data_IF_587129277960
#
_entry.id   IF_587129277960
#
_cell.length_a   1.000
_cell.length_b   1.000
_cell.length_c   1.000
_cell.angle_alpha   90.00
_cell.angle_beta   90.00
_cell.angle_gamma   90.00
#
_symmetry.space_group_name_H-M   'P 1'
#
loop_
_entity.id
_entity.type
_entity.pdbx_description
1 polymer ?
#
# COMPACT_ATOMS: atom_id res chain seq x y z
N UNK A 1 -6.39 -24.81 -32.81
CA UNK A 1 -5.45 -24.49 -31.82
C UNK A 1 -5.66 -22.86 -31.35
N UNK A 2 -6.55 -22.24 -30.97
CA UNK A 2 -7.11 -20.62 -31.17
C UNK A 2 -6.46 -19.92 -29.58
N UNK A 3 -5.55 -19.50 -29.61
CA UNK A 3 -5.85 -18.07 -28.85
C UNK A 3 -6.89 -17.99 -27.91
N UNK A 4 -6.86 -18.39 -26.94
CA UNK A 4 -7.11 -17.75 -25.59
C UNK A 4 -6.25 -17.50 -24.57
N UNK A 5 -5.14 -16.97 -24.57
CA UNK A 5 -5.32 -15.69 -24.21
C UNK A 5 -5.93 -15.06 -23.73
N UNK A 6 -6.41 -15.90 -22.19
CA UNK A 6 -7.26 -15.32 -21.15
C UNK A 6 -6.24 -14.37 -20.67
N UNK A 7 -6.29 -13.43 -20.66
CA UNK A 7 -5.98 -12.52 -19.73
C UNK A 7 -4.82 -12.75 -18.47
N UNK A 8 -3.89 -13.32 -18.53
CA UNK A 8 -3.36 -13.32 -17.12
C UNK A 8 -2.54 -11.88 -17.10
N UNK A 9 -3.96 -10.88 -16.35
CA UNK A 9 -3.26 -9.96 -15.35
C UNK A 9 -2.93 -10.48 -14.36
N UNK A 10 -1.84 -11.13 -13.81
CA UNK A 10 -1.14 -10.95 -13.05
C UNK A 10 -1.05 -9.86 -12.37
N UNK A 11 -2.08 -10.14 -11.36
CA UNK A 11 -2.31 -8.52 -10.38
C UNK A 11 -0.41 -9.13 -9.74
N UNK A 12 0.35 -8.41 -10.15
CA UNK A 12 1.47 -8.67 -9.40
C UNK A 12 1.49 -7.42 -8.42
N UNK A 13 0.71 -8.70 -6.99
CA UNK A 13 0.52 -7.52 -5.70
C UNK A 13 2.01 -7.81 -5.42
N UNK A 14 2.73 -6.51 -5.47
CA UNK A 14 4.03 -5.88 -5.07
C UNK A 14 3.94 -6.66 -3.83
N UNK A 15 5.37 -7.66 -3.56
CA UNK A 15 5.57 -8.26 -2.43
C UNK A 15 6.95 -7.54 -1.46
N UNK A 16 6.65 -7.28 -0.29
CA UNK A 16 7.33 -5.97 0.39
C UNK A 16 7.84 -6.54 1.72
N UNK A 17 9.11 -6.23 2.50
CA UNK A 17 9.44 -6.08 3.52
C UNK A 17 8.82 -5.30 4.00
N UNK A 18 8.90 -4.51 5.34
CA UNK A 18 7.96 -3.39 6.16
C UNK A 18 9.45 -2.95 7.45
N UNK A 19 10.45 -2.47 7.22
CA UNK A 19 11.02 -2.04 8.00
C UNK A 19 11.27 -0.77 8.84
N UNK A 20 11.64 -0.95 10.25
CA UNK A 20 10.77 0.15 10.68
C UNK A 20 12.18 1.05 10.19
N UNK A 21 11.92 2.83 10.48
CA UNK A 21 13.10 3.78 9.75
C UNK A 21 14.37 4.05 10.40
N UNK A 22 14.27 3.72 11.75
CA UNK A 22 15.50 4.10 12.59
C UNK A 22 16.11 2.98 12.90
N UNK A 23 16.09 2.04 12.73
CA UNK A 23 16.21 0.88 13.44
C UNK A 23 16.44 -0.38 12.27
N UNK A 24 17.49 -1.33 12.36
CA UNK A 24 17.42 -2.84 11.39
C UNK A 24 16.38 -3.50 11.61
N UNK A 25 15.30 -3.30 12.31
CA UNK A 25 14.12 -4.07 12.67
C UNK A 25 12.73 -4.14 11.65
N UNK A 26 12.47 -4.94 11.45
CA UNK A 26 10.86 -5.42 11.07
C UNK A 26 9.63 -5.44 11.22
N UNK A 27 8.69 -5.77 10.58
CA UNK A 27 7.27 -5.90 11.04
C UNK A 27 7.33 -7.71 10.77
N UNK A 28 7.52 -8.61 11.67
CA UNK A 28 7.02 -9.97 11.77
C UNK A 28 5.70 -10.40 11.98
N UNK A 29 5.29 -11.48 11.28
CA UNK A 29 4.04 -12.48 12.81
C UNK A 29 4.41 -12.88 13.74
N UNK A 30 3.65 -12.28 14.57
CA UNK A 30 4.29 -13.27 15.94
C UNK A 30 2.86 -13.90 16.08
N UNK A 31 2.88 -14.75 17.85
CA UNK A 31 1.95 -15.91 18.24
C UNK A 31 1.66 -14.64 19.50
N UNK A 32 0.62 -14.36 19.57
CA UNK A 32 -0.05 -14.25 21.56
C UNK A 32 -1.41 -15.24 21.72
N UNK A 33 -0.75 -16.44 22.21
CA UNK A 33 -1.88 -17.87 22.49
C UNK A 33 -1.93 -18.17 20.81
N UNK A 34 -3.86 -17.94 20.78
CA UNK A 34 -4.05 -18.67 19.19
C UNK A 34 -4.44 -17.34 18.34
N UNK A 35 -3.98 -15.90 19.08
CA UNK A 35 -4.12 -14.82 18.29
C UNK A 35 -2.39 -14.67 17.21
N UNK A 36 -3.00 -14.47 15.48
CA UNK A 36 -1.43 -13.88 14.99
C UNK A 36 -1.57 -12.41 15.10
N UNK A 37 -0.07 -11.92 15.62
CA UNK A 37 -0.06 -10.27 15.86
C UNK A 37 0.97 -10.00 15.14
N UNK A 38 0.79 -8.71 15.17
CA UNK A 38 2.53 -8.14 14.50
C UNK A 38 3.21 -7.97 16.17
N UNK A 39 4.79 -8.05 15.58
CA UNK A 39 6.00 -8.04 16.42
C UNK A 39 6.85 -7.75 15.75
N UNK A 40 7.92 -7.41 16.56
CA UNK A 40 9.18 -6.70 15.96
C UNK A 40 9.88 -8.08 15.50
N UNK A 41 11.24 -7.81 14.73
CA UNK A 41 12.33 -8.61 14.18
C UNK A 41 13.14 -8.74 13.85
N UNK A 42 13.99 -8.62 13.77
CA UNK A 42 15.94 -8.24 13.63
C UNK A 42 16.38 -8.89 12.12
N UNK A 43 15.86 -10.10 12.26
CA UNK A 43 16.41 -10.95 11.08
C UNK A 43 15.65 -10.52 9.69
N UNK A 44 16.04 -9.95 8.66
CA UNK A 44 15.60 -9.89 7.93
C UNK A 44 15.07 -11.25 7.03
N UNK A 45 15.25 -12.40 7.08
CA UNK A 45 15.18 -13.43 6.66
C UNK A 45 14.14 -14.13 6.97
N UNK A 46 13.65 -13.86 8.20
CA UNK A 46 12.36 -14.32 9.27
C UNK A 46 11.50 -12.92 9.20
N UNK A 47 11.44 -11.63 8.50
CA UNK A 47 10.70 -10.88 8.30
C UNK A 47 9.87 -10.95 7.65
N UNK A 48 8.81 -10.49 7.69
CA UNK A 48 7.25 -11.29 6.81
C UNK A 48 7.50 -10.61 5.59
N UNK A 49 7.08 -11.25 4.56
CA UNK A 49 6.78 -10.49 3.31
C UNK A 49 5.16 -10.42 2.97
N UNK A 50 4.79 -9.04 2.66
CA UNK A 50 3.51 -8.70 2.48
C UNK A 50 2.90 -8.41 1.00
N UNK A 51 1.64 -8.63 1.20
CA UNK A 51 1.43 -7.65 -0.27
C UNK A 51 0.47 -6.68 0.22
N UNK A 52 0.02 -5.95 -0.79
CA UNK A 52 -0.94 -4.97 -0.79
C UNK A 52 -2.34 -4.78 -2.08
N UNK A 53 -3.39 -4.80 -1.63
CA UNK A 53 -4.51 -4.99 -2.35
C UNK A 53 -5.43 -3.77 -2.15
N UNK A 54 -4.92 -2.84 -2.77
CA UNK A 54 -5.83 -1.78 -3.22
C UNK A 54 -7.29 -1.80 -3.73
N UNK A 55 -8.20 -1.04 -3.30
CA UNK A 55 -9.38 -0.71 -3.24
C UNK A 55 -9.35 0.39 -4.36
N UNK A 56 -10.47 0.65 -5.04
CA UNK A 56 -11.09 2.01 -5.33
C UNK A 56 -10.97 3.37 -5.05
N UNK A 57 -10.91 3.03 -3.70
CA UNK A 57 -10.88 4.46 -2.93
C UNK A 57 -9.30 4.77 -1.83
N UNK A 58 -8.45 4.14 -2.58
CA UNK A 58 -6.83 4.50 -2.34
C UNK A 58 -6.54 3.75 -1.04
N UNK A 59 -7.30 3.27 -0.14
CA UNK A 59 -7.41 2.34 0.78
C UNK A 59 -7.30 0.77 0.85
N UNK A 60 -6.89 0.02 0.98
CA UNK A 60 -6.28 -1.58 0.84
C UNK A 60 -6.21 -2.31 1.94
N UNK A 61 -6.07 -3.62 1.40
CA UNK A 61 -5.59 -4.80 2.62
C UNK A 61 -4.60 -5.00 2.43
N UNK A 62 -3.63 -5.05 3.86
CA UNK A 62 -2.34 -5.46 3.64
C UNK A 62 -2.29 -6.51 4.19
N UNK A 63 -1.64 -7.92 3.69
CA UNK A 63 -1.98 -9.27 4.11
C UNK A 63 -0.32 -9.82 3.93
N UNK A 64 -0.13 -10.73 5.13
CA UNK A 64 0.88 -11.74 4.92
C UNK A 64 0.66 -12.64 3.68
N UNK A 65 1.64 -12.85 2.65
CA UNK A 65 1.69 -13.57 1.53
C UNK A 65 1.82 -15.20 2.13
N UNK A 66 1.06 -16.08 1.32
CA UNK A 66 1.28 -17.29 1.45
C UNK A 66 -0.37 -17.60 2.49
N UNK A 67 -0.86 -16.74 3.28
CA UNK A 67 -2.06 -16.74 3.76
C UNK A 67 -3.24 -16.10 3.24
N UNK A 68 -4.56 -16.33 4.08
CA UNK A 68 -6.03 -15.84 3.71
C UNK A 68 -6.55 -15.11 4.41
N UNK A 69 -5.55 -14.13 5.23
CA UNK A 69 -5.67 -13.24 6.44
C UNK A 69 -4.77 -11.41 6.16
N UNK A 70 -5.48 -10.79 6.70
CA UNK A 70 -4.79 -9.53 6.42
C UNK A 70 -4.93 -8.78 7.89
N UNK A 71 -4.34 -7.96 7.73
CA UNK A 71 -3.69 -6.78 9.01
C UNK A 71 -5.73 -5.93 9.66
N UNK A 72 -5.65 -6.07 10.83
CA UNK A 72 -7.08 -5.56 11.42
C UNK A 72 -6.79 -4.98 12.79
N UNK A 73 -7.70 -3.72 12.61
CA UNK A 73 -6.78 -2.90 14.23
C UNK A 73 -8.24 -3.79 15.26
N UNK A 74 -7.81 -4.09 16.50
CA UNK A 74 -8.84 -4.45 17.16
C UNK A 74 -9.75 -2.85 17.98
N UNK A 75 -10.62 -3.71 19.23
CA UNK A 75 -11.03 -2.61 19.59
C UNK A 75 -10.14 -1.78 20.97
N UNK A 76 -9.26 -2.26 21.09
CA UNK A 76 -7.86 -1.92 21.77
C UNK A 76 -6.86 -0.81 20.77
N UNK A 77 -7.23 -0.98 19.47
CA UNK A 77 -6.36 -0.32 18.59
C UNK A 77 -5.03 -0.86 18.18
N UNK A 78 -4.89 -2.01 18.71
CA UNK A 78 -3.97 -3.21 18.19
C UNK A 78 -4.41 -3.71 16.83
N UNK A 79 -3.14 -3.63 16.13
CA UNK A 79 -2.89 -4.25 14.84
C UNK A 79 -2.89 -5.63 15.33
N UNK A 80 -3.45 -6.18 14.62
CA UNK A 80 -3.18 -8.12 14.69
C UNK A 80 -3.93 -8.69 13.06
N UNK A 81 -3.63 -9.91 13.06
CA UNK A 81 -3.57 -10.61 11.54
C UNK A 81 -4.95 -11.39 11.91
N UNK A 82 -6.01 -11.16 10.95
CA UNK A 82 -7.42 -11.85 10.69
C UNK A 82 -7.93 -12.30 10.00
N UNK A 83 -8.84 -12.75 9.78
CA UNK A 83 -9.58 -13.12 8.54
C UNK A 83 -10.31 -12.08 7.78
N UNK A 84 -10.09 -12.10 6.55
CA UNK A 84 -10.58 -10.72 5.42
C UNK A 84 -11.77 -10.80 5.52
N UNK A 85 -12.69 -9.59 6.13
CA UNK A 85 -13.93 -9.53 5.95
C UNK A 85 -14.68 -8.14 5.08
N UNK A 86 -13.52 -7.44 4.79
CA UNK A 86 -13.92 -6.27 4.08
C UNK A 86 -14.12 -5.30 4.48
N UNK A 87 -13.36 -4.71 6.17
CA UNK A 87 -14.21 -3.84 7.60
C UNK A 87 -13.65 -2.38 7.38
N UNK A 88 -13.70 -1.99 7.69
CA UNK A 88 -13.26 -0.15 7.65
C UNK A 88 -11.56 -0.37 8.63
N UNK A 89 -11.85 -1.27 9.82
CA UNK A 89 -11.09 -1.60 10.52
C UNK A 89 -9.68 -2.83 10.12
N UNK A 90 -10.22 -3.06 8.95
CA UNK A 90 -9.20 -3.61 7.56
C UNK A 90 -8.52 -3.15 6.67
N UNK A 91 -8.96 -1.83 6.44
CA UNK A 91 -8.32 -1.18 5.58
C UNK A 91 -7.15 0.17 5.80
N UNK A 92 -6.05 0.08 5.29
CA UNK A 92 -5.22 1.02 5.12
C UNK A 92 -4.70 1.52 4.50
N UNK A 93 -3.49 2.58 4.65
CA UNK A 93 -3.00 3.47 3.21
C UNK A 93 -1.65 3.29 4.04
N UNK A 94 -0.71 3.11 2.63
CA UNK A 94 0.89 3.68 2.74
C UNK A 94 1.41 4.51 2.07
N UNK A 95 1.27 5.71 3.13
CA UNK A 95 1.36 7.10 2.76
C UNK A 95 2.66 7.47 2.89
N UNK A 96 3.19 8.07 1.54
CA UNK A 96 4.40 8.12 1.37
C UNK A 96 4.98 9.49 1.88
N UNK A 97 5.78 10.04 2.66
CA UNK A 97 6.82 11.18 3.62
C UNK A 97 7.40 11.81 2.81
N UNK A 98 8.57 11.14 2.85
CA UNK A 98 10.20 11.46 2.42
C UNK A 98 10.74 10.39 1.29
N UNK A 99 11.83 10.67 0.84
CA UNK A 99 12.53 9.44 0.55
C UNK A 99 12.57 8.34 1.59
N UNK A 100 12.35 7.10 1.15
CA UNK A 100 12.38 5.69 1.56
C UNK A 100 11.49 5.57 2.84
N UNK A 101 10.96 6.93 3.36
CA UNK A 101 9.98 7.22 4.64
C UNK A 101 8.55 7.11 4.24
N UNK A 102 7.99 5.95 5.04
CA UNK A 102 6.52 6.01 5.09
C UNK A 102 5.86 5.52 6.27
N UNK A 103 4.19 6.46 5.99
CA UNK A 103 3.56 6.35 6.80
C UNK A 103 2.51 4.94 6.84
N UNK A 104 1.94 4.10 7.51
CA UNK A 104 0.91 2.98 7.68
C UNK A 104 -0.15 3.85 8.17
N UNK A 105 -1.50 3.76 7.30
CA UNK A 105 -2.49 4.54 8.20
C UNK A 105 -3.73 3.69 8.17
N UNK A 106 -4.75 4.22 9.26
CA UNK A 106 -5.90 3.64 9.35
C UNK A 106 -6.84 4.28 9.81
N UNK A 107 -8.17 4.88 9.85
CA UNK A 107 -9.10 5.28 10.34
C UNK A 107 -8.83 6.63 10.84
N UNK A 108 -7.98 7.33 10.25
CA UNK A 108 -6.84 8.63 10.79
C UNK A 108 -5.79 8.61 11.66
N UNK A 109 -5.66 7.41 12.14
CA UNK A 109 -4.69 7.20 13.10
C UNK A 109 -3.21 6.60 12.13
N UNK A 110 -2.34 6.66 12.81
CA UNK A 110 -1.01 5.64 12.17
C UNK A 110 -0.60 5.01 12.92
N UNK A 111 -0.40 3.59 12.39
CA UNK A 111 0.79 2.45 13.22
C UNK A 111 2.00 2.80 13.43
N UNK A 112 1.98 2.39 14.74
CA UNK A 112 2.77 3.24 15.68
C UNK A 112 3.48 1.83 16.42
N UNK A 113 4.61 1.59 16.63
CA UNK A 113 5.42 0.78 17.66
C UNK A 113 5.59 0.93 19.11
N UNK A 114 4.75 0.45 19.31
CA UNK A 114 5.09 0.40 21.39
C UNK A 114 5.17 -1.37 21.48
N UNK A 115 6.21 -1.01 22.88
CA UNK A 115 6.56 -1.89 23.71
C UNK A 115 6.12 -3.43 22.95
N UNK A 116 6.77 -3.49 21.93
CA UNK A 116 6.87 -5.12 20.70
C UNK A 116 5.51 -5.51 20.21
N UNK A 117 5.03 -4.05 20.01
CA UNK A 117 3.39 -4.40 19.10
C UNK A 117 3.23 -3.49 18.54
N UNK A 118 2.29 -3.38 17.74
CA UNK A 118 1.58 -2.16 16.95
C UNK A 118 0.35 -2.15 16.88
N UNK A 119 -0.13 -0.61 17.04
CA UNK A 119 -1.17 0.04 17.46
C UNK A 119 -1.23 1.54 16.82
N UNK A 120 -2.86 1.57 16.71
CA UNK A 120 -3.22 2.88 16.07
C UNK A 120 -3.26 4.04 17.21
N UNK A 121 -2.27 4.84 17.03
CA UNK A 121 -1.99 6.25 17.72
C UNK A 121 -2.08 7.54 16.38
N UNK A 122 -2.61 8.51 17.17
CA UNK A 122 -2.56 9.79 16.66
C UNK A 122 -1.13 10.11 15.83
N UNK A 123 -1.42 10.57 14.40
CA UNK A 123 0.15 10.57 13.66
C UNK A 123 0.68 11.48 13.74
N UNK A 124 2.16 11.63 14.45
CA UNK A 124 2.67 12.86 14.79
C UNK A 124 3.84 12.59 14.41
N UNK A 125 4.23 11.75 13.24
CA UNK A 125 5.72 11.81 12.22
C UNK A 125 6.79 11.36 13.32
N UNK A 126 6.76 10.56 14.26
CA UNK A 126 7.66 9.67 15.05
C UNK A 126 8.64 8.76 14.50
N UNK A 127 9.74 8.38 14.91
CA UNK A 127 10.20 7.14 14.34
C UNK A 127 9.21 5.98 14.68
N UNK A 128 9.27 5.48 15.72
CA UNK A 128 8.45 4.53 15.75
C UNK A 128 6.98 4.48 15.17
N UNK A 129 6.76 5.45 14.37
CA UNK A 129 5.42 5.53 13.14
C UNK A 129 6.12 5.60 11.86
N UNK A 130 7.18 5.50 11.06
CA UNK A 130 8.38 5.83 10.40
C UNK A 130 8.77 4.15 9.95
N UNK A 131 8.13 3.98 8.58
CA UNK A 131 8.61 2.66 7.82
C UNK A 131 9.74 2.90 6.73
N UNK A 132 9.92 2.23 6.53
CA UNK A 132 10.93 1.64 4.72
C UNK A 132 9.82 0.47 4.34
N UNK A 133 9.62 0.05 2.86
CA UNK A 133 9.33 -0.51 2.22
C UNK A 133 10.29 -1.11 1.62
N UNK A 134 10.74 -2.44 1.53
CA UNK A 134 11.58 -2.74 0.55
C UNK A 134 10.78 -3.92 -0.30
N UNK A 135 10.89 -3.61 -1.55
CA UNK A 135 10.47 -4.17 -2.70
C UNK A 135 11.37 -5.52 -3.01
N UNK A 136 12.75 -5.43 -3.10
CA UNK A 136 13.57 -6.63 -3.45
C UNK A 136 14.99 -6.89 -2.86
N UNK A 137 15.50 -7.85 -2.59
CA UNK A 137 16.62 -7.91 -1.83
C UNK A 137 17.50 -6.86 -1.70
N UNK A 138 17.85 -6.29 -2.90
CA UNK A 138 19.06 -5.42 -3.38
C UNK A 138 19.04 -4.01 -3.41
N UNK A 139 17.40 -3.54 -2.82
CA UNK A 139 17.43 -2.22 -2.80
C UNK A 139 18.01 -1.35 -1.40
N UNK A 140 17.98 -2.57 -0.41
CA UNK A 140 18.51 -2.26 1.40
C UNK A 140 19.69 -1.42 0.81
N UNK A 141 21.18 -2.29 0.08
CA UNK A 141 22.17 -1.65 -0.77
C UNK A 141 21.98 0.29 -0.86
N UNK A 142 21.13 0.45 -1.55
CA UNK A 142 21.05 1.25 -2.55
C UNK A 142 20.48 2.70 -1.65
N UNK A 143 19.37 2.29 -0.62
CA UNK A 143 19.11 2.76 0.66
C UNK A 143 20.12 3.68 1.67
N UNK A 144 20.92 2.45 2.05
CA UNK A 144 21.96 2.86 2.60
C UNK A 144 22.84 4.40 2.12
N UNK A 145 22.98 4.18 0.43
CA UNK A 145 23.58 5.58 -0.30
C UNK A 145 23.32 6.55 -0.51
N UNK A 146 21.87 6.72 -0.21
CA UNK A 146 20.67 7.80 -0.64
C UNK A 146 20.78 8.20 1.28
N UNK A 147 20.57 7.71 2.16
CA UNK A 147 20.77 8.18 3.62
C UNK A 147 22.52 8.62 3.62
N UNK A 148 23.32 8.20 3.56
CA UNK A 148 24.69 9.01 3.05
C UNK A 148 24.82 10.17 2.72
N UNK A 149 24.15 10.47 1.35
CA UNK A 149 24.31 11.29 0.31
C UNK A 149 23.49 12.67 0.86
N UNK A 150 22.37 12.17 1.65
CA UNK A 150 21.22 13.08 2.78
C UNK A 150 21.77 13.70 3.64
N UNK A 151 22.69 13.07 4.42
CA UNK A 151 23.82 13.25 5.52
C UNK A 151 24.81 13.91 5.50
N UNK A 152 25.36 14.23 4.24
CA UNK A 152 26.37 15.15 3.68
C UNK A 152 25.97 16.51 2.89
N UNK A 153 24.21 16.35 3.34
CA UNK A 153 23.58 17.42 2.66
C UNK A 153 23.07 18.16 3.64
N UNK A 154 23.60 18.80 4.49
CA UNK A 154 23.08 20.27 5.02
C UNK A 154 23.88 21.18 5.59
N UNK A 155 23.99 22.67 5.09
CA UNK A 155 22.88 23.40 4.80
C UNK A 155 22.32 23.32 3.23
N UNK A 156 21.35 22.79 2.42
CA UNK A 156 20.68 22.98 1.37
C UNK A 156 19.80 23.90 0.92
N UNK A 157 19.91 25.17 0.75
CA UNK A 157 19.20 26.14 0.41
C UNK A 157 18.38 25.18 -1.14
N UNK A 158 18.57 26.69 -1.93
CA UNK A 158 17.36 26.15 -2.94
C UNK A 158 17.39 24.31 -3.85
N UNK A 159 18.39 23.73 -3.60
CA UNK A 159 18.12 22.41 -4.05
C UNK A 159 17.17 21.30 -3.23
N UNK A 160 16.77 21.81 -2.40
CA UNK A 160 16.02 21.29 -1.20
C UNK A 160 14.30 22.03 -1.88
N UNK A 161 14.31 22.79 -2.27
CA UNK A 161 13.42 23.31 -2.48
C UNK A 161 13.17 23.14 -4.21
N UNK A 162 14.10 23.35 -4.82
CA UNK A 162 14.32 21.99 -6.33
C UNK A 162 13.37 20.77 -5.96
N UNK A 163 13.85 20.05 -5.20
CA UNK A 163 13.45 18.53 -4.74
C UNK A 163 12.02 18.68 -4.11
N UNK A 164 11.66 19.39 -3.51
CA UNK A 164 10.05 19.60 -3.29
C UNK A 164 9.27 20.28 -4.53
N UNK A 165 10.02 20.69 -4.98
CA UNK A 165 9.03 21.18 -6.47
C UNK A 165 9.02 19.79 -6.87
N UNK A 166 9.76 19.25 -7.79
CA UNK A 166 9.77 17.77 -8.49
C UNK A 166 8.75 17.11 -7.84
N UNK A 167 8.73 16.71 -6.44
CA UNK A 167 7.72 15.96 -5.93
C UNK A 167 6.25 16.40 -5.70
N UNK A 168 6.19 18.27 -5.80
CA UNK A 168 5.31 18.40 -6.13
C UNK A 168 4.61 18.23 -7.30
N UNK A 169 4.92 18.71 -8.78
CA UNK A 169 5.26 18.35 -9.85
C UNK A 169 4.65 17.05 -10.33
N UNK A 170 5.30 15.98 -9.58
CA UNK A 170 4.74 14.44 -9.80
C UNK A 170 3.80 14.60 -9.29
N UNK A 171 2.95 14.74 -8.04
CA UNK A 171 1.81 14.46 -8.05
C UNK A 171 0.44 15.30 -8.57
N UNK A 172 1.18 16.35 -9.42
CA UNK A 172 0.26 17.03 -9.99
C UNK A 172 0.37 15.90 -11.73
N UNK A 173 0.97 15.55 -11.78
CA UNK A 173 1.07 14.34 -12.60
C UNK A 173 0.32 13.79 -12.37
N UNK A 174 0.51 13.01 -11.74
CA UNK A 174 -0.34 11.84 -10.97
C UNK A 174 -1.82 12.06 -10.78
N UNK A 175 -2.72 12.76 -10.47
CA UNK A 175 -3.50 13.52 -10.57
C UNK A 175 -4.04 13.93 -11.83
N UNK A 176 -3.17 14.00 -13.09
CA UNK A 176 -3.67 14.19 -14.68
C UNK A 176 -4.04 12.87 -14.84
N UNK A 177 -2.81 12.14 -15.09
CA UNK A 177 -3.27 10.67 -14.92
C UNK A 177 -4.16 10.10 -15.04
N UNK A 178 -4.30 10.31 -13.24
CA UNK A 178 -5.84 9.63 -12.81
C UNK A 178 -7.22 10.25 -13.48
N UNK A 179 -7.32 11.57 -14.13
CA UNK A 179 -7.93 12.40 -14.43
C UNK A 179 -8.82 11.65 -15.46
N UNK A 180 -7.13 11.95 -16.27
CA UNK A 180 -7.29 10.86 -18.11
C UNK A 180 -7.78 9.82 -18.28
N UNK A 181 -7.83 8.78 -17.54
CA UNK A 181 -7.73 7.76 -17.05
C UNK A 181 -9.51 7.47 -16.80
N UNK A 182 -10.02 8.41 -15.93
CA UNK A 182 -11.38 8.54 -15.82
C UNK A 182 -12.25 8.99 -16.97
N UNK A 183 -11.50 10.18 -17.59
CA UNK A 183 -12.12 10.34 -18.59
C UNK A 183 -12.22 9.28 -19.67
N UNK A 184 -11.36 8.51 -20.23
CA UNK A 184 -11.37 7.32 -20.96
C UNK A 184 -11.88 6.20 -20.42
N UNK A 185 -12.25 6.22 -19.22
CA UNK A 185 -13.27 5.04 -18.68
C UNK A 185 -14.90 5.45 -18.94
N UNK A 186 -15.17 6.97 -18.44
CA UNK A 186 -16.42 7.42 -19.02
C UNK A 186 -16.45 7.46 -20.52
N UNK A 187 -15.52 7.41 -21.28
CA UNK A 187 -15.76 7.81 -22.74
C UNK A 187 -16.05 6.46 -23.38
N UNK A 188 -15.82 4.96 -22.77
CA UNK A 188 -15.78 3.72 -23.14
C UNK A 188 -17.63 3.31 -22.43
N UNK A 189 -17.65 3.69 -21.47
CA UNK A 189 -19.02 3.49 -21.14
C UNK A 189 -20.21 4.33 -22.03
N UNK A 190 -20.00 5.15 -22.77
CA UNK A 190 -20.88 5.54 -23.28
C UNK A 190 -20.89 5.31 -24.90
N UNK A 191 -20.09 4.40 -25.70
CA UNK A 191 -19.97 3.75 -26.73
C UNK A 191 -20.60 2.02 -26.94
N UNK A 192 -21.70 1.61 -25.64
CA UNK A 192 -22.52 0.51 -25.98
C UNK A 192 -23.26 1.24 -27.30
N UNK A 193 -23.55 0.27 -28.65
CA UNK A 193 -24.45 0.39 -29.19
C UNK A 193 -25.77 -0.57 -28.41
N UNK A 194 -26.70 0.34 -28.53
CA UNK A 194 -28.36 0.33 -28.78
C UNK A 194 -28.49 -0.29 -30.29
N UNK A 195 -28.55 -1.42 -29.84
CA UNK A 195 -29.51 -2.64 -30.77
C UNK A 195 -29.94 -4.34 -30.45
N UNK A 196 -30.83 -4.65 -30.35
CA UNK A 196 -31.54 -4.72 -30.97
C UNK A 196 -33.46 -4.81 -30.41
N UNK A 197 -33.67 -4.48 -31.50
CA UNK A 197 -35.21 -4.34 -31.64
C UNK A 197 -36.08 -5.35 -32.54
N UNK A 198 -36.37 -6.42 -31.52
CA UNK A 198 -36.81 -7.35 -32.25
C UNK A 198 -38.43 -7.39 -32.31
N UNK A 199 -38.60 -7.07 -33.92
CA UNK A 199 -39.23 -6.94 -34.63
C UNK A 199 -40.41 -8.29 -34.33
N UNK A 200 -41.99 -7.51 -33.91
CA UNK A 200 -43.41 -7.95 -34.39
C UNK A 200 -43.79 -9.42 -34.66
N UNK A 201 -44.17 -10.22 -34.13
CA UNK A 201 -45.16 -11.41 -34.50
C UNK A 201 -46.19 -11.18 -35.35
N UNK A 202 -46.86 -11.43 -36.40
CA UNK A 202 -48.06 -11.41 -37.23
C UNK A 202 -49.03 -11.78 -36.47
N UNK A 203 -50.29 -11.20 -35.77
CA UNK A 203 -51.61 -11.63 -35.79
C UNK A 203 -52.43 -12.27 -37.12
N UNK A 204 -53.04 -13.38 -37.76
CA UNK A 204 -53.62 -13.47 -38.96
C UNK A 204 -54.07 -15.09 -38.59
N UNK A 205 -55.75 -14.69 -38.17
CA UNK A 205 -56.43 -15.90 -38.43
C UNK A 205 -56.65 -17.06 -37.40
#
# INVERSE_FOLDING_TARGET
MRMLLAFIVISLSEQFKIKHADTESFICIGKNGHKQILVECKDRIIATEFGHEITNEGLGFIFPLGKSKVWNTTTSLQVEIRKKRGRKNQLYNIVFVLPDLYLITSQGACVTFISSNYFLNKCNLTNDQLFTIIYNDEEVNQMTETKKILNKITPLGPAFETLQKMIEDNKIIARHMARAHKYLTEKQSNQLPLGFNETSLPMGS
#
